data_IF_010844379567
#
_entry.id   IF_010844379567
#
_cell.length_a   1.000
_cell.length_b   1.000
_cell.length_c   1.000
_cell.angle_alpha   90.00
_cell.angle_beta   90.00
_cell.angle_gamma   90.00
#
_symmetry.space_group_name_H-M   'P 1'
#
loop_
_entity.id
_entity.type
_entity.pdbx_description
1 polymer ?
#
# COMPACT_ATOMS: atom_id res chain seq x y z
N UNK A 1 20.92 -96.37 47.53
CA UNK A 1 21.62 -95.63 47.58
C UNK A 1 20.88 -94.36 46.42
N UNK A 2 20.43 -93.87 46.26
CA UNK A 2 19.67 -93.01 44.86
C UNK A 2 19.72 -91.53 45.53
N UNK A 3 19.47 -90.71 44.29
CA UNK A 3 19.09 -88.65 44.62
C UNK A 3 20.44 -87.89 44.86
N UNK A 4 21.13 -87.77 44.05
CA UNK A 4 21.85 -86.70 44.23
C UNK A 4 22.20 -86.19 42.49
N UNK A 5 21.90 -86.89 41.19
CA UNK A 5 22.37 -86.80 40.02
C UNK A 5 20.69 -85.19 39.24
N UNK A 6 19.17 -85.37 40.26
CA UNK A 6 18.35 -84.81 39.35
C UNK A 6 17.97 -83.02 39.49
N UNK A 7 18.93 -82.75 40.69
CA UNK A 7 18.77 -81.51 41.12
C UNK A 7 19.46 -80.37 40.08
N UNK A 8 20.84 -80.69 39.51
CA UNK A 8 21.28 -79.52 38.40
C UNK A 8 20.80 -79.10 37.26
N UNK A 9 20.44 -80.23 36.73
CA UNK A 9 19.58 -80.51 34.91
C UNK A 9 18.22 -79.46 34.72
N UNK A 10 17.34 -78.96 36.31
CA UNK A 10 16.26 -78.08 36.50
C UNK A 10 17.09 -76.45 36.36
N UNK A 11 17.85 -76.43 36.89
CA UNK A 11 17.96 -74.90 36.95
C UNK A 11 18.98 -74.14 35.90
N UNK A 12 19.41 -74.99 34.87
CA UNK A 12 19.46 -74.54 33.59
C UNK A 12 18.83 -73.76 32.47
N UNK A 13 17.91 -74.56 32.64
CA UNK A 13 16.66 -74.27 31.72
C UNK A 13 15.57 -72.79 32.44
N UNK A 14 15.43 -72.65 33.82
CA UNK A 14 15.25 -71.57 34.63
C UNK A 14 15.66 -70.18 34.46
N UNK A 15 17.39 -70.57 34.55
CA UNK A 15 17.70 -69.18 34.11
C UNK A 15 17.83 -68.67 32.75
N UNK A 16 17.53 -69.35 31.81
CA UNK A 16 17.52 -69.12 30.19
C UNK A 16 15.68 -68.70 30.04
N UNK A 17 15.15 -68.89 30.74
CA UNK A 17 13.41 -68.34 30.87
C UNK A 17 13.73 -66.93 31.36
N UNK A 18 14.56 -67.06 32.50
CA UNK A 18 14.30 -65.59 33.36
C UNK A 18 15.21 -64.70 32.61
N UNK A 19 15.91 -64.67 31.92
CA UNK A 19 17.42 -63.92 31.02
C UNK A 19 16.25 -63.49 29.63
N UNK A 20 15.72 -64.07 29.16
CA UNK A 20 14.54 -64.51 27.78
C UNK A 20 13.24 -63.55 28.54
N UNK A 21 12.34 -63.61 29.32
CA UNK A 21 11.64 -62.66 30.15
C UNK A 21 12.37 -61.77 30.53
N UNK A 22 13.31 -60.98 31.14
CA UNK A 22 14.05 -60.00 31.20
C UNK A 22 14.36 -59.24 30.50
N UNK A 23 15.12 -59.38 29.01
CA UNK A 23 15.33 -59.08 27.85
C UNK A 23 13.92 -58.51 26.82
N UNK A 24 13.23 -59.22 27.48
CA UNK A 24 11.58 -58.87 26.61
C UNK A 24 11.06 -58.25 27.46
N UNK A 25 11.05 -57.78 28.31
CA UNK A 25 10.69 -56.80 29.67
C UNK A 25 11.09 -55.38 29.37
N UNK A 26 12.44 -56.13 28.98
CA UNK A 26 13.22 -54.54 29.10
C UNK A 26 13.05 -53.60 27.31
N UNK A 27 12.87 -55.32 26.71
CA UNK A 27 12.32 -54.49 24.85
C UNK A 27 11.43 -53.67 24.88
N UNK A 28 10.21 -53.95 25.60
CA UNK A 28 8.63 -53.59 25.88
C UNK A 28 9.04 -52.55 26.68
N UNK A 29 10.13 -52.44 27.51
CA UNK A 29 10.07 -50.74 28.75
C UNK A 29 10.76 -49.69 27.78
N UNK A 30 11.70 -50.08 27.13
CA UNK A 30 12.84 -49.60 25.86
C UNK A 30 11.72 -49.30 24.60
N UNK A 31 11.00 -49.96 24.16
CA UNK A 31 9.83 -49.60 23.31
C UNK A 31 8.73 -48.74 23.73
N UNK A 32 8.14 -48.79 25.51
CA UNK A 32 7.25 -48.06 25.80
C UNK A 32 7.90 -46.60 26.17
N UNK A 33 9.48 -46.34 26.43
CA UNK A 33 10.11 -45.29 26.90
C UNK A 33 9.97 -44.21 25.58
N UNK A 34 10.32 -45.23 24.38
CA UNK A 34 10.40 -44.63 22.82
C UNK A 34 9.22 -43.89 22.45
N UNK A 35 8.08 -44.39 22.83
CA UNK A 35 6.68 -43.46 22.51
C UNK A 35 6.22 -42.92 23.38
N UNK A 36 7.17 -42.86 24.93
CA UNK A 36 6.65 -41.53 25.95
C UNK A 36 6.86 -40.80 25.57
N UNK A 37 8.15 -39.86 24.80
CA UNK A 37 9.05 -38.94 24.76
C UNK A 37 7.75 -37.56 24.53
N UNK A 38 8.45 -37.00 25.64
CA UNK A 38 7.70 -35.64 26.05
C UNK A 38 8.06 -34.29 24.47
N UNK A 39 7.19 -34.15 24.41
CA UNK A 39 7.21 -33.05 23.27
C UNK A 39 7.43 -31.96 24.14
N UNK A 40 8.66 -31.11 23.38
CA UNK A 40 9.54 -29.62 23.63
C UNK A 40 8.80 -28.74 22.67
N UNK A 41 8.22 -27.78 23.10
CA UNK A 41 8.54 -26.23 22.57
C UNK A 41 9.13 -25.07 22.81
N UNK A 42 9.78 -24.48 21.95
CA UNK A 42 10.48 -23.52 22.21
C UNK A 42 10.51 -22.35 22.28
N UNK A 43 9.37 -21.47 22.26
CA UNK A 43 8.90 -19.94 21.61
C UNK A 43 10.06 -19.10 21.49
N UNK A 44 10.05 -18.36 20.29
CA UNK A 44 10.87 -16.61 20.26
C UNK A 44 10.70 -16.01 21.24
N UNK A 45 11.48 -14.46 21.65
CA UNK A 45 10.78 -13.44 21.83
C UNK A 45 9.28 -13.02 20.83
N UNK A 46 9.58 -13.45 19.99
CA UNK A 46 8.44 -12.65 18.62
C UNK A 46 7.45 -13.65 18.26
N UNK A 47 7.55 -14.90 19.15
CA UNK A 47 6.69 -15.91 18.67
C UNK A 47 5.85 -16.05 20.17
N UNK A 48 4.88 -16.95 19.82
CA UNK A 48 3.39 -17.55 20.95
C UNK A 48 3.26 -18.72 20.17
N UNK A 49 2.99 -20.01 21.03
CA UNK A 49 2.38 -21.18 20.60
C UNK A 49 1.21 -21.20 21.36
N UNK A 50 0.47 -21.81 20.38
CA UNK A 50 -0.76 -22.64 21.01
C UNK A 50 -0.15 -24.49 21.49
N UNK A 51 -0.81 -24.99 22.46
CA UNK A 51 -0.33 -25.95 22.86
C UNK A 51 -2.15 -27.03 22.55
N UNK A 52 -1.72 -28.12 21.84
CA UNK A 52 -2.80 -29.04 21.77
C UNK A 52 -2.47 -30.41 22.38
N UNK A 53 -2.94 -31.46 22.79
CA UNK A 53 -2.95 -32.42 23.64
C UNK A 53 -3.48 -33.51 22.24
N UNK A 54 -2.66 -34.12 21.53
CA UNK A 54 -2.40 -35.01 20.22
C UNK A 54 -1.74 -36.27 20.43
N UNK A 55 -2.26 -37.19 21.66
CA UNK A 55 -1.51 -38.68 21.37
C UNK A 55 -2.68 -39.50 21.47
N UNK A 56 -1.99 -40.71 20.79
CA UNK A 56 -2.51 -42.19 20.31
C UNK A 56 -3.85 -42.45 20.90
N UNK A 57 -3.85 -41.88 22.30
CA UNK A 57 -5.49 -42.29 23.09
C UNK A 57 -6.33 -41.11 23.31
N UNK A 58 -5.41 -39.57 23.54
CA UNK A 58 -6.20 -38.53 23.13
C UNK A 58 -6.87 -37.93 22.71
N UNK A 59 -7.63 -37.30 22.37
CA UNK A 59 -8.50 -36.71 21.58
C UNK A 59 -7.64 -35.37 21.55
N UNK A 60 -7.43 -34.53 20.16
CA UNK A 60 -6.77 -33.61 19.72
C UNK A 60 -7.99 -32.22 21.15
N UNK A 61 -7.54 -31.27 21.87
CA UNK A 61 -7.49 -31.14 22.96
C UNK A 61 -6.83 -29.38 23.26
N UNK A 62 -7.33 -28.08 22.69
CA UNK A 62 -6.63 -27.23 23.20
C UNK A 62 -6.21 -27.28 25.04
N UNK A 63 -4.95 -26.76 25.09
CA UNK A 63 -4.73 -26.80 26.77
C UNK A 63 -4.30 -25.95 26.95
N UNK A 64 -3.15 -24.85 26.41
CA UNK A 64 -3.15 -23.45 26.86
C UNK A 64 -2.58 -23.03 25.71
N UNK A 65 -2.06 -21.72 26.29
CA UNK A 65 -0.79 -20.98 25.49
C UNK A 65 0.57 -20.74 25.85
N UNK A 66 1.40 -21.55 25.18
CA UNK A 66 3.22 -20.74 25.50
C UNK A 66 2.88 -19.26 24.95
N UNK A 67 3.79 -18.76 26.36
CA UNK A 67 4.07 -17.50 26.42
C UNK A 67 5.57 -17.34 25.06
N UNK A 68 5.82 -15.77 24.71
CA UNK A 68 6.96 -15.48 24.47
C UNK A 68 8.16 -15.81 24.95
N UNK A 69 9.48 -16.83 24.54
CA UNK A 69 10.51 -16.75 25.31
C UNK A 69 10.81 -17.60 26.29
N UNK A 70 9.46 -18.49 26.45
CA UNK A 70 9.53 -19.72 26.82
C UNK A 70 9.63 -21.10 26.20
N UNK A 71 10.11 -22.41 27.23
CA UNK A 71 10.32 -23.67 26.59
C UNK A 71 9.85 -24.42 27.58
N UNK A 72 8.43 -24.94 27.18
CA UNK A 72 7.62 -25.76 27.71
C UNK A 72 8.09 -27.26 27.33
N UNK A 73 7.41 -28.53 28.23
CA UNK A 73 7.84 -29.98 28.34
C UNK A 73 6.20 -30.31 28.59
N UNK A 74 5.90 -30.67 27.14
CA UNK A 74 4.22 -31.12 27.19
C UNK A 74 4.24 -32.61 27.15
N UNK A 75 2.99 -32.89 26.79
CA UNK A 75 2.95 -35.02 27.05
C UNK A 75 3.20 -35.32 25.73
N UNK A 76 3.39 -36.68 25.52
CA UNK A 76 4.29 -37.32 24.29
C UNK A 76 2.91 -37.41 23.37
N UNK A 77 3.59 -36.85 22.48
CA UNK A 77 2.83 -36.88 21.16
C UNK A 77 1.79 -35.24 20.90
N UNK A 78 2.12 -34.32 22.01
CA UNK A 78 1.23 -33.16 21.68
C UNK A 78 1.84 -32.31 21.04
N UNK A 79 1.03 -31.27 19.87
CA UNK A 79 1.06 -30.39 18.58
C UNK A 79 1.13 -29.09 19.47
N UNK A 80 2.65 -28.43 18.69
CA UNK A 80 2.44 -26.75 18.89
C UNK A 80 2.16 -26.14 17.85
N UNK A 81 1.47 -25.49 17.96
CA UNK A 81 1.47 -24.04 16.73
C UNK A 81 1.58 -22.87 17.33
N UNK A 82 2.97 -22.68 16.61
CA UNK A 82 3.41 -21.43 16.60
C UNK A 82 3.39 -20.12 15.70
N UNK A 83 3.06 -18.96 16.34
CA UNK A 83 2.29 -17.66 15.85
C UNK A 83 3.24 -16.58 15.56
N UNK A 84 3.36 -15.56 14.84
CA UNK A 84 4.46 -14.61 15.26
C UNK A 84 3.32 -13.69 16.09
N UNK A 85 4.19 -12.96 17.44
CA UNK A 85 3.96 -11.98 18.15
C UNK A 85 4.01 -10.61 17.63
N UNK A 86 5.13 -10.30 16.67
CA UNK A 86 5.64 -9.15 16.07
C UNK A 86 5.19 -8.81 14.94
N UNK A 87 4.99 -7.38 14.68
CA UNK A 87 4.83 -7.16 13.43
C UNK A 87 5.09 -7.64 12.16
N UNK A 88 3.79 -7.97 11.21
CA UNK A 88 4.25 -8.76 9.63
C UNK A 88 4.09 -8.00 8.73
N UNK A 89 4.77 -7.42 8.02
CA UNK A 89 4.62 -6.83 6.29
C UNK A 89 4.08 -8.06 5.19
N UNK A 90 3.07 -7.07 4.80
CA UNK A 90 2.56 -8.06 3.67
C UNK A 90 2.67 -7.42 1.95
N UNK A 91 3.71 -7.54 1.07
CA UNK A 91 4.49 -6.84 0.42
C UNK A 91 3.67 -6.70 -0.86
N UNK A 92 3.19 -6.03 -1.60
CA UNK A 92 2.84 -6.44 -2.89
C UNK A 92 2.92 -5.31 -3.96
N UNK A 93 3.84 -6.02 -4.81
CA UNK A 93 4.64 -5.58 -5.97
C UNK A 93 5.90 -6.11 -6.41
N UNK A 94 6.46 -5.75 -6.99
CA UNK A 94 7.54 -7.21 -8.08
C UNK A 94 8.74 -7.26 -6.56
N UNK A 95 9.02 -8.43 -6.48
CA UNK A 95 9.57 -9.33 -5.77
C UNK A 95 8.66 -9.41 -3.99
N UNK A 96 7.95 -8.85 -4.11
CA UNK A 96 6.81 -8.90 -2.95
C UNK A 96 6.22 -10.54 -2.56
N UNK A 97 5.10 -10.24 -1.62
CA UNK A 97 4.53 -11.63 -1.29
C UNK A 97 3.09 -11.68 -2.33
N UNK A 98 2.85 -10.61 -2.94
CA UNK A 98 2.16 -10.34 -4.24
C UNK A 98 2.46 -9.73 -5.62
N UNK A 99 1.95 -9.76 -6.61
CA UNK A 99 2.44 -8.69 -7.67
C UNK A 99 1.15 -7.08 -7.27
N UNK A 100 1.85 -6.44 -7.69
CA UNK A 100 1.36 -5.36 -8.26
C UNK A 100 0.03 -5.01 -7.83
N UNK A 101 -1.00 -4.49 -6.68
CA UNK A 101 -2.28 -3.92 -7.34
C UNK A 101 -3.00 -3.39 -8.09
N UNK A 102 -3.70 -3.94 -9.22
CA UNK A 102 -4.77 -2.93 -9.79
C UNK A 102 -5.83 -2.31 -9.63
N UNK A 103 -5.84 -1.13 -9.77
CA UNK A 103 -6.77 -0.46 -9.53
C UNK A 103 -7.84 0.49 -10.57
N UNK A 104 -9.06 0.74 -10.64
CA UNK A 104 -9.17 2.27 -11.34
C UNK A 104 -9.36 3.64 -10.24
N UNK A 105 -9.27 4.63 -10.98
CA UNK A 105 -9.32 6.20 -10.54
C UNK A 105 -10.95 6.83 -11.09
N UNK A 106 -11.24 7.64 -10.36
CA UNK A 106 -12.02 8.46 -10.91
C UNK A 106 -12.62 8.87 -12.12
N UNK A 107 -11.26 8.62 -13.16
CA UNK A 107 -11.38 9.03 -14.74
C UNK A 107 -11.77 7.66 -15.24
N UNK A 108 -11.70 6.80 -14.92
CA UNK A 108 -11.67 5.42 -15.06
C UNK A 108 -10.73 4.83 -15.80
N UNK A 109 -9.38 5.29 -15.45
CA UNK A 109 -8.28 4.88 -15.49
C UNK A 109 -7.67 3.92 -15.03
N UNK A 110 -7.37 2.66 -15.39
CA UNK A 110 -6.80 1.86 -14.87
C UNK A 110 -5.27 1.86 -14.03
N UNK A 111 -4.84 1.75 -12.87
CA UNK A 111 -3.35 2.06 -12.60
C UNK A 111 -2.72 0.69 -11.63
N UNK A 112 -1.97 0.98 -11.33
CA UNK A 112 -1.13 -0.29 -10.57
C UNK A 112 -0.17 0.16 -9.17
N UNK A 113 -0.67 -0.01 -8.38
CA UNK A 113 0.06 0.43 -6.93
C UNK A 113 1.00 -0.73 -6.32
N UNK A 114 2.19 -0.91 -5.86
CA UNK A 114 3.31 -1.02 -5.20
C UNK A 114 2.94 -0.93 -3.32
N UNK A 115 3.33 -1.51 -2.84
CA UNK A 115 2.81 -1.46 -1.52
C UNK A 115 3.27 -2.33 -0.01
N UNK A 116 3.18 -1.97 1.07
CA UNK A 116 3.30 -2.63 2.07
C UNK A 116 2.38 -2.40 2.95
N UNK A 117 1.51 -3.16 3.28
CA UNK A 117 0.54 -3.68 4.62
C UNK A 117 1.10 -4.36 5.47
N UNK A 118 1.24 -3.41 6.46
CA UNK A 118 1.90 -3.77 8.10
C UNK A 118 0.63 -4.07 8.98
N UNK A 119 1.07 -5.17 9.75
CA UNK A 119 -0.33 -5.60 10.88
C UNK A 119 0.17 -6.31 11.77
N UNK A 120 -0.45 -6.32 13.00
CA UNK A 120 0.05 -7.51 13.94
C UNK A 120 -1.17 -8.17 14.15
N UNK A 121 -0.88 -9.71 14.56
CA UNK A 121 -1.84 -10.65 14.93
C UNK A 121 -2.61 -10.49 15.99
N UNK A 122 -3.17 -10.68 16.73
CA UNK A 122 -4.04 -10.27 18.34
C UNK A 122 -3.58 -11.92 18.69
N UNK A 123 -2.37 -11.38 19.49
CA UNK A 123 -2.04 -12.64 20.43
C UNK A 123 -2.58 -13.47 21.90
N UNK A 124 -3.84 -12.39 21.90
CA UNK A 124 -4.45 -13.10 23.18
C UNK A 124 -5.22 -14.25 23.27
N UNK A 125 -4.64 -15.23 24.19
CA UNK A 125 -5.28 -16.72 24.26
C UNK A 125 -6.13 -17.11 23.20
N UNK A 126 -7.36 -16.77 23.70
CA UNK A 126 -9.04 -16.90 23.21
C UNK A 126 -8.80 -16.69 21.88
N UNK A 127 -8.31 -15.34 21.48
CA UNK A 127 -8.38 -14.86 20.21
C UNK A 127 -7.51 -15.79 19.07
N UNK A 128 -6.37 -15.73 19.83
CA UNK A 128 -5.56 -16.51 18.81
C UNK A 128 -5.78 -18.53 18.64
N UNK A 129 -6.59 -18.70 19.69
CA UNK A 129 -7.41 -19.91 20.12
C UNK A 129 -8.64 -20.09 18.64
N UNK A 130 -9.37 -19.09 18.58
CA UNK A 130 -10.24 -19.41 17.72
C UNK A 130 -9.82 -18.71 16.27
N UNK A 131 -8.57 -17.98 16.11
CA UNK A 131 -7.98 -17.78 15.12
C UNK A 131 -7.21 -18.92 14.30
N UNK A 132 -6.96 -20.25 15.11
CA UNK A 132 -6.24 -21.44 14.78
C UNK A 132 -7.30 -22.69 14.33
N UNK A 133 -8.18 -22.19 15.31
CA UNK A 133 -9.54 -23.09 14.87
C UNK A 133 -9.98 -22.86 13.26
N UNK A 134 -10.27 -21.79 13.39
CA UNK A 134 -11.43 -20.89 12.22
C UNK A 134 -10.25 -21.08 11.08
N UNK A 135 -9.05 -20.64 10.68
CA UNK A 135 -8.14 -20.11 9.68
C UNK A 135 -7.08 -21.34 9.64
N UNK A 136 -5.92 -21.09 10.96
CA UNK A 136 -4.85 -21.58 10.90
C UNK A 136 -4.99 -22.71 10.52
N UNK A 137 -5.54 -23.66 11.37
CA UNK A 137 -5.43 -25.28 10.61
C UNK A 137 -6.57 -25.45 9.39
N UNK A 138 -7.17 -24.63 8.66
CA UNK A 138 -7.29 -24.78 7.37
C UNK A 138 -6.21 -24.51 6.21
N UNK A 139 -5.67 -23.85 6.79
CA UNK A 139 -4.85 -23.26 5.75
C UNK A 139 -2.96 -23.39 5.88
N UNK A 140 -3.11 -24.28 7.09
CA UNK A 140 -1.86 -24.70 7.88
C UNK A 140 -0.90 -23.58 7.72
N UNK A 141 -1.48 -22.38 8.50
CA UNK A 141 -1.24 -21.50 8.60
C UNK A 141 -0.25 -20.90 9.86
N UNK A 142 0.34 -21.81 10.16
CA UNK A 142 1.36 -21.78 11.80
C UNK A 142 2.45 -21.56 10.96
N UNK A 143 3.91 -21.18 11.83
CA UNK A 143 4.92 -21.00 11.19
C UNK A 143 5.85 -22.82 12.16
N UNK A 144 6.17 -23.15 10.38
CA UNK A 144 6.84 -24.59 10.21
C UNK A 144 8.20 -24.47 10.66
N UNK A 145 8.92 -23.39 10.62
CA UNK A 145 10.55 -23.45 10.99
C UNK A 145 10.35 -22.51 12.25
N UNK A 146 11.70 -22.31 12.92
CA UNK A 146 11.84 -21.70 13.88
C UNK A 146 12.27 -20.43 13.53
N UNK A 147 12.52 -19.47 12.45
CA UNK A 147 13.20 -18.87 12.03
C UNK A 147 12.24 -17.43 11.57
N UNK A 148 10.89 -17.73 12.30
CA UNK A 148 10.28 -16.18 12.17
C UNK A 148 9.50 -16.24 11.39
N UNK A 149 9.88 -16.98 10.18
CA UNK A 149 8.55 -16.68 8.78
C UNK A 149 7.67 -17.70 9.03
N UNK A 150 6.76 -17.29 7.84
CA UNK A 150 5.25 -17.82 8.24
C UNK A 150 5.46 -19.05 7.05
N UNK A 151 4.69 -20.10 7.00
CA UNK A 151 4.45 -20.97 6.18
C UNK A 151 3.80 -20.42 4.94
N UNK A 152 4.06 -21.71 3.83
CA UNK A 152 3.63 -20.94 2.52
C UNK A 152 1.72 -20.95 3.23
N UNK A 153 1.52 -22.02 4.04
CA UNK A 153 -0.17 -21.54 3.89
C UNK A 153 -0.84 -20.43 4.83
N UNK A 154 0.43 -19.62 5.57
CA UNK A 154 0.42 -18.59 6.12
C UNK A 154 0.11 -17.32 5.00
N UNK A 155 1.21 -16.90 3.65
CA UNK A 155 1.29 -16.52 2.31
C UNK A 155 -0.17 -16.71 2.07
N UNK A 156 -0.72 -18.03 1.30
CA UNK A 156 -2.32 -18.60 1.08
C UNK A 156 -3.39 -17.68 1.66
N UNK A 157 -3.10 -17.98 3.18
CA UNK A 157 -4.18 -17.22 4.13
C UNK A 157 -4.15 -15.71 3.32
N UNK A 158 -3.14 -15.00 3.82
CA UNK A 158 -3.42 -13.40 3.62
C UNK A 158 -3.87 -13.21 2.41
N UNK A 159 -3.57 -13.97 1.43
CA UNK A 159 -3.87 -13.86 -0.09
C UNK A 159 -5.17 -13.41 0.04
N UNK A 160 -6.16 -14.53 0.72
CA UNK A 160 -7.50 -14.26 0.97
C UNK A 160 -8.01 -13.47 1.77
N UNK A 161 -7.91 -13.10 2.90
CA UNK A 161 -8.28 -12.67 4.22
C UNK A 161 -7.62 -10.92 4.44
N UNK A 162 -5.78 -10.70 3.49
CA UNK A 162 -6.09 -9.55 3.69
C UNK A 162 -5.97 -8.83 2.27
N UNK A 163 -5.49 -9.96 1.38
CA UNK A 163 -5.05 -8.64 0.12
C UNK A 163 -6.27 -8.81 -0.73
N UNK A 164 -7.35 -9.15 -0.31
CA UNK A 164 -8.77 -9.16 -1.36
C UNK A 164 -9.30 -7.68 -0.25
N UNK A 165 -9.65 -7.60 0.90
CA UNK A 165 -10.16 -6.48 1.56
C UNK A 165 -9.30 -5.01 0.80
N UNK A 166 -7.51 -5.31 0.56
CA UNK A 166 -7.06 -4.46 0.48
C UNK A 166 -7.14 -3.93 -0.81
N UNK A 167 -6.94 -4.77 -1.59
CA UNK A 167 -7.54 -4.72 -3.09
C UNK A 167 -9.15 -3.88 -3.39
N UNK A 168 -10.11 -4.18 -2.84
CA UNK A 168 -10.95 -3.79 -2.35
C UNK A 168 -11.36 -2.21 -1.63
N UNK A 169 -10.33 -1.86 -0.80
CA UNK A 169 -10.03 -0.92 -0.11
C UNK A 169 -9.76 0.37 -0.94
N UNK A 170 -8.48 -0.36 -1.86
CA UNK A 170 -7.59 0.28 -2.75
C UNK A 170 -8.85 0.90 -3.93
N UNK A 171 -9.60 0.27 -4.58
CA UNK A 171 -10.11 0.43 -5.87
C UNK A 171 -11.46 0.94 -4.87
N UNK A 172 -11.89 1.27 -4.03
CA UNK A 172 -12.95 2.00 -3.32
C UNK A 172 -12.64 3.77 -2.87
N UNK A 173 -11.51 3.92 -2.36
CA UNK A 173 -10.96 4.74 -2.07
C UNK A 173 -10.37 5.81 -3.34
N UNK A 174 -9.84 4.83 -4.09
CA UNK A 174 -9.39 5.19 -5.79
C UNK A 174 -10.02 6.26 -6.66
N UNK A 175 -11.89 5.31 -6.12
CA UNK A 175 -12.91 6.30 -7.16
C UNK A 175 -13.29 7.39 -6.38
N UNK A 176 -12.83 7.94 -5.72
CA UNK A 176 -12.83 9.54 -5.12
C UNK A 176 -11.58 10.41 -6.05
N UNK A 177 -10.98 10.08 -6.50
CA UNK A 177 -9.46 10.48 -6.60
C UNK A 177 -9.26 10.43 -8.37
N UNK A 178 -8.79 11.35 -9.03
CA UNK A 178 -8.40 12.01 -10.23
C UNK A 178 -7.09 10.97 -10.42
N UNK A 179 -6.70 10.50 -11.50
CA UNK A 179 -5.28 10.06 -11.79
C UNK A 179 -4.33 11.31 -11.18
N UNK A 180 -4.58 12.28 -12.21
CA UNK A 180 -3.27 12.97 -11.66
C UNK A 180 -3.27 13.64 -10.33
N UNK A 181 -4.20 13.91 -9.63
CA UNK A 181 -4.34 14.12 -7.99
C UNK A 181 -3.35 12.98 -7.38
N UNK A 182 -3.63 11.81 -7.52
CA UNK A 182 -2.96 10.71 -6.91
C UNK A 182 -1.57 10.78 -7.19
N UNK A 183 -0.92 10.98 -8.79
CA UNK A 183 0.05 11.26 -9.07
C UNK A 183 0.97 12.18 -8.96
N UNK A 184 0.64 13.39 -8.67
CA UNK A 184 1.30 14.97 -8.79
C UNK A 184 1.00 15.26 -7.27
N UNK A 185 0.22 15.24 -6.31
CA UNK A 185 -0.27 15.59 -4.98
C UNK A 185 0.19 14.46 -4.00
N UNK A 186 0.82 14.69 -3.34
CA UNK A 186 1.85 14.13 -1.93
C UNK A 186 0.59 14.11 -0.98
N UNK A 187 -0.50 15.37 -0.87
CA UNK A 187 -1.25 15.14 0.29
C UNK A 187 -2.27 14.57 0.14
N UNK A 188 -2.95 14.43 -1.52
CA UNK A 188 -3.70 13.40 -1.39
C UNK A 188 -3.76 12.06 -1.62
N UNK A 189 -2.30 12.02 -2.12
CA UNK A 189 -1.43 10.43 -1.76
C UNK A 189 -1.44 10.21 -0.20
N UNK A 190 -1.55 11.08 0.47
CA UNK A 190 -1.93 10.45 2.15
C UNK A 190 -2.95 10.67 2.56
N UNK A 191 -4.13 11.45 1.94
CA UNK A 191 -5.34 10.91 1.90
C UNK A 191 -5.66 9.45 1.80
N UNK A 192 -5.85 9.16 0.41
CA UNK A 192 -6.33 8.11 -0.13
C UNK A 192 -5.54 6.77 0.54
N UNK A 193 -4.31 7.24 1.01
CA UNK A 193 -3.29 6.37 2.25
C UNK A 193 -4.30 5.76 3.51
N UNK A 194 -4.98 6.87 4.34
CA UNK A 194 -5.59 7.20 5.51
C UNK A 194 -7.33 6.34 4.85
N UNK A 195 -7.45 7.02 3.86
CA UNK A 195 -9.27 6.27 3.28
C UNK A 195 -9.00 4.39 3.01
N UNK A 196 -7.96 4.21 2.82
CA UNK A 196 -7.57 3.05 2.53
C UNK A 196 -7.60 2.53 4.15
N UNK A 197 -6.86 2.64 4.93
CA UNK A 197 -6.26 2.19 6.01
C UNK A 197 -7.86 2.41 6.69
N UNK A 198 -8.50 3.35 6.95
CA UNK A 198 -9.31 3.14 7.09
C UNK A 198 -10.82 2.31 7.39
N UNK A 199 -10.88 1.62 6.09
CA UNK A 199 -11.45 0.50 5.61
C UNK A 199 -11.26 -1.12 6.06
N UNK A 200 -9.75 -1.04 6.17
CA UNK A 200 -9.01 -2.25 6.19
C UNK A 200 -9.83 -3.09 7.61
N UNK A 201 -9.79 -2.48 8.58
CA UNK A 201 -10.25 -3.34 9.63
C UNK A 201 -11.96 -3.47 9.50
N UNK A 202 -12.89 -2.88 8.54
CA UNK A 202 -14.54 -3.78 8.20
C UNK A 202 -13.94 -4.38 7.28
N UNK A 203 -13.16 -4.74 6.02
CA UNK A 203 -13.55 -5.35 4.94
C UNK A 203 -12.76 -6.35 5.38
N UNK A 204 -11.66 -6.82 5.92
CA UNK A 204 -10.63 -7.56 7.25
C UNK A 204 -11.92 -8.38 7.44
N UNK A 205 -12.94 -7.80 8.65
CA UNK A 205 -13.89 -8.34 9.82
C UNK A 205 -15.00 -8.95 9.25
N UNK A 206 -15.57 -8.61 7.82
CA UNK A 206 -16.51 -9.16 7.06
C UNK A 206 -15.57 -10.40 6.46
N UNK A 207 -14.75 -10.39 6.11
CA UNK A 207 -14.65 -12.25 5.39
C UNK A 207 -14.14 -12.96 6.77
N UNK A 208 -14.15 -12.49 8.02
CA UNK A 208 -13.52 -13.18 9.13
C UNK A 208 -14.76 -13.50 9.88
N UNK A 209 -16.11 -13.49 9.29
CA UNK A 209 -17.61 -13.21 10.50
C UNK A 209 -17.46 -12.47 11.43
N UNK A 210 -16.68 -11.08 11.19
CA UNK A 210 -17.20 -9.95 11.91
C UNK A 210 -17.02 -9.70 13.83
N UNK A 211 -17.09 -11.34 14.24
CA UNK A 211 -17.44 -10.94 15.64
C UNK A 211 -15.86 -10.62 16.62
N UNK A 212 -14.81 -11.44 15.87
CA UNK A 212 -13.74 -11.36 16.63
C UNK A 212 -12.52 -10.30 15.69
N UNK A 213 -11.68 -9.76 16.14
CA UNK A 213 -10.80 -8.93 15.82
C UNK A 213 -9.16 -9.35 16.00
N UNK A 214 -8.77 -10.81 14.35
CA UNK A 214 -7.55 -11.44 14.95
C UNK A 214 -6.73 -10.45 14.09
N UNK A 215 -6.70 -9.42 13.49
CA UNK A 215 -5.61 -8.66 13.06
C UNK A 215 -6.04 -7.17 13.81
N UNK A 216 -4.61 -6.83 13.82
CA UNK A 216 -4.84 -5.29 14.56
C UNK A 216 -3.41 -4.73 14.35
N UNK A 217 -4.20 -3.10 14.77
CA UNK A 217 -2.75 -2.58 14.35
C UNK A 217 -2.41 -2.18 12.92
N UNK A 218 -3.33 -2.25 12.14
CA UNK A 218 -2.91 -1.90 10.67
C UNK A 218 -2.29 -0.59 9.92
N UNK A 219 -1.10 -0.82 9.32
CA UNK A 219 -0.34 0.36 8.52
C UNK A 219 -0.23 -0.15 7.37
N UNK A 220 -0.61 1.08 6.78
CA UNK A 220 -0.21 0.78 4.67
C UNK A 220 0.94 2.27 4.62
N UNK A 221 1.16 1.88 3.47
CA UNK A 221 2.52 2.66 2.93
C UNK A 221 1.93 2.14 1.48
N UNK A 222 1.54 2.93 0.52
CA UNK A 222 1.59 3.06 -1.60
C UNK A 222 2.74 3.47 -1.77
N UNK A 223 3.27 2.95 -2.77
CA UNK A 223 4.35 3.61 -3.54
C UNK A 223 3.49 4.40 -4.77
N UNK A 224 3.79 5.50 -5.58
CA UNK A 224 3.53 6.12 -6.23
C UNK A 224 2.77 5.49 -7.56
N UNK A 225 1.52 4.99 -7.52
CA UNK A 225 0.62 4.58 -9.00
C UNK A 225 1.41 4.71 -9.96
N UNK A 226 1.81 3.61 -10.89
CA UNK A 226 2.07 3.71 -11.95
C UNK A 226 0.95 3.42 -12.88
N UNK A 227 0.40 3.91 -13.79
CA UNK A 227 -0.54 4.13 -15.32
C UNK A 227 0.17 3.41 -16.20
N UNK A 228 -0.47 2.24 -17.33
CA UNK A 228 -0.24 1.42 -17.68
C UNK A 228 0.54 1.88 -19.07
N UNK A 229 1.51 1.63 -19.76
CA UNK A 229 2.55 2.02 -20.69
C UNK A 229 1.79 3.13 -21.84
N UNK A 230 0.30 2.35 -22.53
CA UNK A 230 -0.43 3.09 -23.47
C UNK A 230 -1.00 4.27 -22.79
N UNK A 231 -1.14 4.82 -21.13
CA UNK A 231 -1.68 5.58 -20.91
C UNK A 231 -0.78 6.57 -20.55
N UNK A 232 0.82 6.13 -20.15
CA UNK A 232 1.76 6.95 -19.94
C UNK A 232 1.92 8.12 -21.20
N UNK A 233 2.42 7.31 -22.57
CA UNK A 233 2.04 7.92 -23.56
C UNK A 233 1.01 9.46 -23.89
N UNK A 234 -0.25 9.01 -23.98
CA UNK A 234 -1.49 9.18 -23.39
C UNK A 234 -1.36 10.91 -22.91
N UNK A 235 -0.87 10.44 -21.45
CA UNK A 235 -0.34 10.95 -20.58
C UNK A 235 -0.03 12.15 -20.78
N UNK A 236 1.72 11.88 -21.41
CA UNK A 236 2.66 13.10 -21.55
C UNK A 236 1.98 14.34 -22.91
N UNK A 237 1.03 12.90 -23.79
CA UNK A 237 0.66 14.00 -24.92
C UNK A 237 -0.40 14.70 -24.37
N UNK A 238 -1.58 14.37 -23.25
CA UNK A 238 -2.72 15.45 -22.66
C UNK A 238 -2.03 16.50 -21.15
N UNK A 239 -0.59 16.03 -20.93
CA UNK A 239 -0.28 17.57 -20.26
C UNK A 239 0.52 18.13 -21.42
N UNK A 240 0.72 17.99 -22.14
CA UNK A 240 1.81 18.82 -22.96
C UNK A 240 0.28 19.43 -23.39
N UNK A 241 -0.41 19.30 -24.05
CA UNK A 241 -1.91 19.88 -24.76
C UNK A 241 -2.43 20.82 -23.25
N UNK A 242 -2.34 20.40 -22.14
CA UNK A 242 -2.72 21.00 -21.14
C UNK A 242 -2.01 22.10 -21.08
N UNK A 243 -0.66 21.85 -21.10
CA UNK A 243 0.43 23.35 -21.31
C UNK A 243 0.07 24.03 -21.82
N UNK A 244 0.36 23.38 -22.88
CA UNK A 244 -0.22 23.62 -24.44
C UNK A 244 -0.90 25.62 -24.32
N UNK A 245 -2.66 24.67 -24.18
CA UNK A 245 -3.80 25.16 -23.56
C UNK A 245 -3.31 26.30 -22.60
N UNK A 246 -2.97 26.20 -21.03
CA UNK A 246 -2.35 27.62 -20.24
C UNK A 246 -1.59 28.12 -20.75
N UNK A 247 0.07 27.65 -21.53
CA UNK A 247 0.46 28.99 -22.19
C UNK A 247 -0.49 29.70 -23.32
N UNK A 248 -1.07 29.40 -24.33
CA UNK A 248 -1.81 30.04 -25.11
C UNK A 248 -2.84 30.66 -24.17
N UNK A 249 -3.73 30.35 -23.21
CA UNK A 249 -4.53 31.40 -22.36
C UNK A 249 -3.53 32.36 -21.83
N UNK A 250 -2.35 31.73 -21.52
CA UNK A 250 -1.22 33.43 -20.68
C UNK A 250 -1.07 34.12 -21.58
N UNK A 251 -0.86 33.79 -22.72
CA UNK A 251 0.03 34.26 -23.89
C UNK A 251 -1.43 35.25 -24.20
N UNK A 252 -2.98 34.78 -24.77
CA UNK A 252 -3.82 35.59 -24.70
C UNK A 252 -4.08 36.58 -23.90
N UNK A 253 -4.16 35.98 -22.35
CA UNK A 253 -4.22 37.14 -21.48
C UNK A 253 -3.25 37.87 -21.32
N UNK A 254 -1.77 37.98 -21.93
CA UNK A 254 -1.14 39.41 -21.82
C UNK A 254 -1.32 39.75 -23.23
N UNK A 255 -1.69 39.35 -23.88
CA UNK A 255 -1.93 40.23 -25.31
C UNK A 255 -3.41 41.43 -25.10
N UNK A 256 -4.45 40.93 -24.29
CA UNK A 256 -5.49 41.23 -23.95
C UNK A 256 -4.74 42.55 -23.34
N UNK A 257 -3.75 42.37 -22.19
CA UNK A 257 -3.66 43.33 -21.46
C UNK A 257 -2.43 43.94 -21.80
N UNK A 258 -1.62 44.09 -22.77
CA UNK A 258 -0.83 44.74 -23.86
C UNK A 258 -1.69 45.72 -24.33
N UNK A 259 -2.76 45.22 -25.40
CA UNK A 259 -3.59 45.80 -25.79
C UNK A 259 -4.45 46.80 -25.06
N UNK A 260 -4.89 46.59 -23.93
CA UNK A 260 -5.42 47.78 -22.99
C UNK A 260 -4.85 48.50 -22.47
N UNK A 261 -2.87 48.21 -22.07
CA UNK A 261 -2.31 49.64 -21.98
C UNK A 261 -1.75 50.18 -23.31
N UNK A 262 -1.88 49.71 -24.33
CA UNK A 262 -1.99 50.42 -25.41
C UNK A 262 -2.73 51.68 -25.78
N UNK A 263 -4.13 51.20 -25.67
CA UNK A 263 -5.63 51.48 -25.45
C UNK A 263 -5.05 53.35 -24.59
N UNK A 264 -4.71 52.84 -23.03
CA UNK A 264 -4.12 53.79 -22.12
C UNK A 264 -3.44 54.72 -22.14
N UNK A 265 -2.71 54.29 -23.59
CA UNK A 265 -1.14 55.32 -23.42
C UNK A 265 -1.71 56.15 -24.58
N UNK A 266 -2.51 55.66 -25.94
CA UNK A 266 -3.53 56.66 -26.72
C UNK A 266 -4.50 57.17 -26.50
N UNK A 267 -4.87 56.73 -25.63
CA UNK A 267 -6.29 57.88 -24.44
C UNK A 267 -5.06 58.99 -23.93
N UNK A 268 -4.19 58.31 -23.21
CA UNK A 268 -3.50 59.75 -22.55
C UNK A 268 -2.77 60.38 -23.21
N UNK A 269 -2.32 60.32 -24.85
CA UNK A 269 -1.79 60.93 -26.11
C UNK A 269 -2.67 62.08 -26.44
N UNK A 270 -3.81 61.37 -26.70
CA UNK A 270 -4.80 62.30 -27.18
C UNK A 270 -5.59 63.43 -26.16
N UNK A 271 -5.66 62.69 -24.95
CA UNK A 271 -5.72 64.11 -23.86
C UNK A 271 -4.82 65.12 -23.84
N UNK A 272 -3.38 64.69 -24.08
CA UNK A 272 -2.27 65.68 -24.08
C UNK A 272 -2.69 66.76 -25.24
N UNK A 273 -2.88 66.53 -26.81
CA UNK A 273 -3.33 66.49 -27.63
C UNK A 273 -4.71 67.34 -27.75
N UNK A 274 -5.39 67.46 -27.32
CA UNK A 274 -6.80 67.75 -27.03
C UNK A 274 -6.54 69.01 -26.06
N UNK A 275 -5.65 69.02 -24.88
CA UNK A 275 -5.23 70.07 -24.00
C UNK A 275 -4.50 71.34 -25.04
N UNK A 276 -4.02 70.75 -25.61
CA UNK A 276 -2.26 71.42 -26.17
C UNK A 276 -3.67 72.45 -27.23
N UNK A 277 -4.59 71.34 -28.55
CA UNK A 277 -5.29 72.08 -29.26
C UNK A 277 -5.66 73.18 -28.67
N UNK A 278 -6.58 73.24 -26.86
CA UNK A 278 -7.41 74.18 -26.25
C UNK A 278 -6.58 75.38 -26.25
N UNK A 279 -5.10 75.03 -25.79
CA UNK A 279 -4.21 76.44 -25.40
C UNK A 279 -4.13 77.13 -27.45
N UNK A 280 -3.53 76.27 -27.91
CA UNK A 280 -2.82 76.93 -29.36
C UNK A 280 -3.97 77.44 -30.20
N UNK A 281 -4.84 76.69 -30.38
CA UNK A 281 -6.06 76.67 -31.16
C UNK A 281 -5.67 75.67 -32.41
N UNK A 282 -6.55 75.54 -33.24
CA UNK A 282 -6.53 74.00 -34.04
C UNK A 282 -5.32 74.23 -34.77
N UNK A 283 -5.13 75.50 -35.79
CA UNK A 283 -4.06 76.14 -36.83
C UNK A 283 -3.00 76.25 -35.79
N UNK A 284 -2.56 76.90 -34.92
CA UNK A 284 -1.65 76.59 -33.87
C UNK A 284 -0.92 75.01 -33.51
N UNK A 285 -1.65 74.89 -33.08
CA UNK A 285 -1.22 73.15 -33.20
C UNK A 285 -0.47 72.31 -34.10
N UNK A 286 -1.07 72.48 -35.48
CA UNK A 286 -0.80 72.40 -36.95
C UNK A 286 0.37 72.68 -37.27
N UNK A 287 0.85 74.13 -36.75
CA UNK A 287 1.60 75.08 -37.10
C UNK A 287 3.01 74.58 -36.14
N UNK A 288 3.16 73.92 -34.85
CA UNK A 288 3.65 73.15 -34.31
C UNK A 288 4.32 72.39 -34.31
N UNK A 289 3.30 71.05 -34.61
CA UNK A 289 3.61 69.55 -35.21
C UNK A 289 4.28 69.78 -36.16
N UNK A 290 4.14 70.41 -36.93
CA UNK A 290 5.04 70.99 -38.45
C UNK A 290 6.07 71.21 -38.15
N UNK A 291 6.60 72.46 -37.06
CA UNK A 291 7.89 73.02 -37.37
C UNK A 291 8.53 71.64 -36.63
N UNK A 292 7.91 70.69 -35.38
CA UNK A 292 8.87 69.95 -34.31
C UNK A 292 8.83 68.55 -35.39
N UNK A 293 8.18 68.04 -36.77
CA UNK A 293 8.44 67.24 -37.21
C UNK A 293 9.19 67.47 -38.89
N UNK A 294 9.82 69.02 -38.41
CA UNK A 294 10.86 69.02 -39.62
C UNK A 294 10.18 69.29 -41.28
N UNK A 295 9.02 69.60 -41.22
CA UNK A 295 8.06 70.60 -42.05
C UNK A 295 7.78 71.78 -41.98
N UNK A 296 7.45 72.10 -43.49
CA UNK A 296 7.32 73.92 -43.56
C UNK A 296 5.74 74.35 -42.98
N UNK A 297 5.64 74.61 -42.06
CA UNK A 297 4.49 75.35 -41.52
C UNK A 297 3.62 76.10 -42.35
N UNK A 298 4.36 76.63 -43.26
CA UNK A 298 3.70 77.82 -44.09
C UNK A 298 4.09 77.16 -46.07
N UNK A 299 2.49 76.37 -45.79
CA UNK A 299 2.47 76.11 -47.48
C UNK A 299 1.23 77.10 -48.10
N UNK A 300 1.97 77.80 -49.07
CA UNK A 300 0.90 78.93 -49.77
C UNK A 300 -0.53 77.61 -50.08
N UNK A 301 -1.56 78.06 -49.59
CA UNK A 301 -2.59 77.50 -50.57
C UNK A 301 -3.04 78.27 -51.83
N UNK A 302 -3.00 77.52 -53.20
CA UNK A 302 -3.17 78.24 -54.62
C UNK A 302 -4.40 78.41 -54.61
N UNK A 303 -5.35 79.74 -53.68
CA UNK A 303 -5.98 80.53 -54.10
C UNK A 303 -5.90 81.31 -55.11
N UNK A 304 -5.41 81.21 -56.02
CA UNK A 304 -4.66 82.45 -56.81
C UNK A 304 -6.43 82.69 -57.87
N UNK A 305 -7.00 83.87 -57.85
CA UNK A 305 -7.83 84.18 -58.39
C UNK A 305 -7.00 84.83 -59.83
N UNK A 306 -7.09 84.18 -61.00
CA UNK A 306 -7.14 84.66 -62.14
C UNK A 306 -8.38 85.78 -62.75
N UNK A 307 -7.55 87.04 -62.29
CA UNK A 307 -8.29 88.01 -62.71
C UNK A 307 -7.47 88.55 -63.95
N UNK A 308 -7.96 88.01 -65.05
CA UNK A 308 -7.23 88.65 -66.53
C UNK A 308 -7.95 89.48 -67.24
N UNK A 309 -7.57 90.59 -66.93
CA UNK A 309 -8.02 92.18 -67.23
C UNK A 309 -6.85 92.40 -68.18
N UNK A 310 -7.48 92.70 -69.52
CA UNK A 310 -6.90 94.02 -70.43
C UNK A 310 -6.38 93.35 -71.46
N UNK A 311 -6.05 94.24 -72.51
CA UNK A 311 -7.03 95.04 -73.59
C UNK A 311 -7.87 94.73 -74.52
#
# INVERSE_FOLDING_TARGET
MSTTANKIASRAGALKKASGGFLLLLILAIGVLVFVRPTTVSTGPDQVALHYSDGAFTPRRFKDCVSSSTRAWDGPGDKHYSYPKSQRNYVFGEGGDRPMVTFVSKDGIEMSVDGVAAFLLNTDCNTLQKFHDLIGNRYAAYMDTTDGNGSAGWLQMLSVYISRPLETAIDRASQNYTYTELYTDPAVKAQWEQEVLEQMPELVGRQIDGEEEFFTDFAITLQKPVPPESVKAALVAQQEAVARAKAREAEAAAQVKAAQAQIEVEKAEAAKIAERIKVLGQEGYLKQYAIDHGLNPYQPTTGGLITNQGP
#
